data_IF_327718349707
#
_entry.id   IF_327718349707
#
_cell.length_a   1.000
_cell.length_b   1.000
_cell.length_c   1.000
_cell.angle_alpha   90.00
_cell.angle_beta   90.00
_cell.angle_gamma   90.00
#
_symmetry.space_group_name_H-M   'P 1'
#
loop_
_entity.id
_entity.type
_entity.pdbx_description
1 polymer ?
#
# COMPACT_ATOMS: atom_id res chain seq x y z
N UNK A 1 -10.78 35.89 78.76
CA UNK A 1 -12.14 35.39 77.57
C UNK A 1 -11.30 34.86 75.87
N UNK A 2 -11.24 33.68 75.96
CA UNK A 2 -11.41 33.36 74.83
C UNK A 2 -12.14 32.85 73.79
N UNK A 3 -12.13 33.52 72.70
CA UNK A 3 -12.75 32.74 71.78
C UNK A 3 -12.23 31.58 70.80
N UNK A 4 -12.56 30.48 70.90
CA UNK A 4 -12.26 29.27 69.99
C UNK A 4 -12.99 28.98 68.91
N UNK A 5 -13.06 29.44 67.82
CA UNK A 5 -13.66 29.32 66.28
C UNK A 5 -13.51 27.79 66.01
N UNK A 6 -14.23 26.86 66.35
CA UNK A 6 -14.26 25.47 65.95
C UNK A 6 -14.75 25.76 64.27
N UNK A 7 -13.24 25.49 63.77
CA UNK A 7 -13.61 25.05 61.86
C UNK A 7 -14.28 23.12 61.73
N UNK A 8 -15.26 23.49 61.20
CA UNK A 8 -16.01 22.60 61.24
C UNK A 8 -15.36 21.56 60.05
N UNK A 9 -14.95 19.78 60.47
CA UNK A 9 -14.38 19.20 59.96
C UNK A 9 -14.74 18.89 58.19
N UNK A 10 -16.14 19.09 57.79
CA UNK A 10 -16.24 19.11 56.78
C UNK A 10 -16.29 20.03 55.46
N UNK A 11 -15.26 20.92 55.58
CA UNK A 11 -15.35 21.78 54.84
C UNK A 11 -13.87 21.42 54.13
N UNK A 12 -12.95 20.79 55.40
CA UNK A 12 -11.65 20.77 54.37
C UNK A 12 -11.74 18.88 53.51
N UNK A 13 -12.54 18.26 54.11
CA UNK A 13 -12.65 17.07 53.31
C UNK A 13 -13.43 17.83 51.62
N UNK A 14 -14.25 18.85 51.67
CA UNK A 14 -14.48 19.05 50.31
C UNK A 14 -13.29 19.77 49.40
N UNK A 15 -12.46 20.71 50.18
CA UNK A 15 -11.12 21.27 49.41
C UNK A 15 -10.14 20.02 48.93
N UNK A 16 -9.85 19.02 49.78
CA UNK A 16 -9.25 17.98 49.38
C UNK A 16 -9.84 17.27 48.10
N UNK A 17 -11.06 16.86 48.16
CA UNK A 17 -11.54 16.56 46.66
C UNK A 17 -11.25 16.97 45.30
N UNK A 18 -11.64 18.59 45.69
CA UNK A 18 -11.57 19.01 44.29
C UNK A 18 -9.97 19.71 43.93
N UNK A 19 -8.90 19.12 44.57
CA UNK A 19 -7.53 19.04 44.04
C UNK A 19 -7.11 17.56 43.06
N UNK A 20 -8.17 16.42 43.34
CA UNK A 20 -8.09 14.93 42.48
C UNK A 20 -8.69 14.91 41.16
N UNK A 21 -9.22 16.18 40.55
CA UNK A 21 -9.98 15.93 39.38
C UNK A 21 -8.73 16.91 37.90
N UNK A 22 -7.43 17.57 38.33
CA UNK A 22 -7.13 17.87 37.47
C UNK A 22 -6.03 17.59 36.93
N UNK A 23 -5.64 15.86 36.59
CA UNK A 23 -5.15 15.37 36.27
C UNK A 23 -5.66 14.53 34.84
N UNK A 24 -6.08 15.37 33.77
CA UNK A 24 -5.92 14.82 32.40
C UNK A 24 -4.74 15.05 32.52
N UNK A 25 -3.73 14.31 31.97
CA UNK A 25 -2.38 14.78 31.05
C UNK A 25 -2.87 14.10 30.22
N UNK A 26 -3.46 14.80 28.88
CA UNK A 26 -3.15 14.62 27.20
C UNK A 26 -2.19 14.00 27.14
N UNK A 27 -1.66 12.69 27.38
CA UNK A 27 -0.94 11.67 27.10
C UNK A 27 -1.05 12.01 25.38
N UNK A 28 -0.44 12.53 24.34
CA UNK A 28 -0.48 11.95 23.07
C UNK A 28 -0.61 10.50 22.64
N UNK A 29 -1.67 10.12 22.71
CA UNK A 29 -1.52 8.75 21.86
C UNK A 29 -0.53 8.84 20.83
N UNK A 30 0.53 8.17 20.72
CA UNK A 30 1.64 7.91 19.73
C UNK A 30 1.12 6.84 18.95
N UNK A 31 0.40 6.78 18.18
CA UNK A 31 0.33 5.82 17.20
C UNK A 31 1.03 5.10 16.95
N UNK A 32 1.60 3.88 17.42
CA UNK A 32 2.64 2.88 17.12
C UNK A 32 2.84 2.31 16.51
N UNK A 33 1.88 2.66 15.60
CA UNK A 33 1.19 1.34 13.76
C UNK A 33 2.10 2.62 12.64
N UNK A 34 1.71 4.01 12.98
CA UNK A 34 2.11 4.59 11.74
C UNK A 34 3.38 4.79 11.35
N UNK A 35 3.73 4.76 10.46
CA UNK A 35 5.26 4.59 9.36
C UNK A 35 5.89 5.88 9.34
N UNK A 36 6.70 6.39 9.79
CA UNK A 36 6.91 8.04 10.07
C UNK A 36 8.27 8.28 8.90
N UNK A 37 7.77 9.68 8.49
CA UNK A 37 8.95 10.06 7.68
C UNK A 37 10.21 10.18 8.57
N UNK A 38 11.53 10.40 7.84
CA UNK A 38 12.69 11.14 8.72
C UNK A 38 12.32 11.43 10.02
N UNK A 39 12.95 11.57 11.47
CA UNK A 39 12.71 12.15 12.57
C UNK A 39 12.84 13.54 12.36
N UNK A 40 14.06 13.86 11.57
CA UNK A 40 14.50 15.30 10.87
C UNK A 40 13.44 15.86 10.28
N UNK A 41 12.26 15.21 9.92
CA UNK A 41 11.54 16.04 8.64
C UNK A 41 12.00 15.88 7.48
N UNK A 42 11.61 16.47 6.35
CA UNK A 42 11.58 16.23 4.62
C UNK A 42 13.45 16.48 4.20
N UNK A 43 13.64 15.03 4.20
CA UNK A 43 14.94 15.53 4.24
C UNK A 43 15.05 15.13 2.04
N UNK A 44 15.89 16.05 1.45
CA UNK A 44 16.29 16.35 -0.58
C UNK A 44 17.40 15.06 -0.48
N UNK A 45 15.77 14.17 -1.07
CA UNK A 45 16.75 13.28 -2.02
C UNK A 45 16.84 12.76 -3.33
N UNK A 46 16.78 14.13 -4.09
CA UNK A 46 16.93 14.04 -5.30
C UNK A 46 18.21 13.82 -6.04
N UNK A 47 19.55 14.09 -4.93
CA UNK A 47 20.47 13.77 -5.41
C UNK A 47 21.17 12.25 -5.38
N UNK A 48 19.88 11.53 -4.68
CA UNK A 48 20.18 9.92 -4.42
C UNK A 48 19.62 9.29 -6.21
N UNK A 49 20.40 8.25 -6.68
CA UNK A 49 20.95 7.99 -8.09
C UNK A 49 19.82 6.90 -7.93
N UNK A 50 18.78 6.36 -9.18
CA UNK A 50 18.60 5.09 -8.99
C UNK A 50 19.64 3.97 -8.93
N UNK A 51 18.34 2.77 -8.59
CA UNK A 51 19.27 1.29 -8.55
C UNK A 51 19.73 1.24 -9.71
N UNK A 52 21.14 1.12 -10.12
CA UNK A 52 21.42 0.33 -11.06
C UNK A 52 21.72 -1.31 -11.43
N UNK A 53 20.42 -1.86 -12.30
CA UNK A 53 20.59 -3.20 -12.23
C UNK A 53 21.94 -4.30 -12.65
N UNK A 54 21.94 -5.05 -11.70
CA UNK A 54 22.98 -6.22 -11.43
C UNK A 54 22.12 -7.58 -11.69
N UNK A 55 23.27 -8.30 -12.31
CA UNK A 55 22.88 -9.49 -12.35
C UNK A 55 23.38 -10.38 -11.06
N UNK A 56 22.92 -10.44 -10.21
CA UNK A 56 23.00 -10.96 -8.84
C UNK A 56 22.14 -12.89 -9.06
N UNK A 57 22.61 -13.29 -8.34
CA UNK A 57 22.19 -14.47 -8.04
C UNK A 57 21.15 -14.47 -6.82
N UNK A 58 20.03 -15.10 -6.83
CA UNK A 58 19.09 -15.26 -6.05
C UNK A 58 19.41 -15.21 -4.32
N UNK A 59 18.80 -13.87 -3.79
CA UNK A 59 19.19 -14.06 -1.96
C UNK A 59 19.20 -15.76 -1.47
N UNK A 60 19.93 -15.86 -0.49
CA UNK A 60 19.95 -17.05 0.09
C UNK A 60 18.68 -17.07 0.92
N UNK A 61 17.90 -16.19 1.35
CA UNK A 61 16.90 -15.87 2.26
C UNK A 61 16.09 -15.57 0.97
N UNK A 62 14.13 -15.03 2.00
CA UNK A 62 13.42 -14.62 1.06
C UNK A 62 12.69 -15.35 0.34
N UNK A 63 13.41 -16.07 -0.56
CA UNK A 63 12.83 -16.93 -1.85
C UNK A 63 12.35 -18.65 -1.51
N UNK A 64 11.53 -18.26 -0.42
CA UNK A 64 10.82 -19.88 -0.36
C UNK A 64 10.02 -20.22 -1.45
N UNK A 65 9.16 -21.38 -2.04
CA UNK A 65 8.01 -22.04 -2.89
C UNK A 65 6.84 -20.86 -2.46
N UNK A 66 6.93 -20.65 -1.30
CA UNK A 66 5.31 -19.99 -0.75
C UNK A 66 6.02 -19.84 0.79
N UNK A 67 5.24 -18.32 1.33
CA UNK A 67 4.74 -18.44 2.58
C UNK A 67 3.70 -17.99 3.08
N UNK A 68 3.25 -17.60 4.43
CA UNK A 68 1.99 -17.29 5.24
C UNK A 68 2.25 -16.06 6.09
N UNK A 69 1.84 -15.13 5.65
CA UNK A 69 1.63 -13.84 6.55
C UNK A 69 0.37 -13.59 6.67
N UNK A 70 -0.03 -13.24 7.79
CA UNK A 70 -1.74 -12.94 8.50
C UNK A 70 -2.60 -13.79 7.53
N UNK A 71 -2.37 -15.15 7.59
CA UNK A 71 -3.27 -16.11 6.97
C UNK A 71 -3.29 -16.23 5.51
N UNK A 72 -3.01 -15.43 5.16
CA UNK A 72 -2.60 -15.36 3.49
C UNK A 72 -1.38 -15.92 3.10
N UNK A 73 -1.40 -16.69 1.88
CA UNK A 73 -0.68 -17.95 1.10
C UNK A 73 -0.25 -17.02 -0.07
N UNK A 74 1.16 -16.75 0.12
CA UNK A 74 1.95 -16.23 -1.23
C UNK A 74 2.27 -17.23 -1.76
N UNK A 75 3.14 -16.85 -3.43
CA UNK A 75 3.86 -17.80 -4.12
C UNK A 75 4.85 -16.95 -4.61
N UNK A 76 6.08 -17.27 -4.13
CA UNK A 76 7.05 -16.70 -5.30
C UNK A 76 7.44 -17.34 -6.47
N UNK A 77 7.59 -16.54 -7.22
CA UNK A 77 7.62 -16.38 -8.78
C UNK A 77 9.17 -17.60 -8.94
N UNK A 78 8.98 -17.90 -10.02
CA UNK A 78 10.32 -18.65 -10.41
C UNK A 78 11.08 -17.74 -10.80
N UNK A 79 10.45 -16.64 -11.93
CA UNK A 79 11.58 -15.79 -12.61
C UNK A 79 10.79 -14.35 -12.45
N UNK A 80 11.53 -13.38 -12.39
CA UNK A 80 10.88 -12.03 -12.81
C UNK A 80 10.63 -11.50 -14.57
N UNK A 81 11.29 -12.53 -15.35
CA UNK A 81 11.10 -12.42 -16.07
C UNK A 81 10.04 -11.78 -16.83
N UNK A 82 9.73 -10.88 -17.97
CA UNK A 82 8.46 -9.97 -17.97
C UNK A 82 7.39 -9.58 -17.11
N UNK A 83 7.46 -9.80 -15.95
CA UNK A 83 6.73 -8.93 -15.11
C UNK A 83 6.38 -7.47 -15.42
N UNK A 84 4.61 -7.50 -15.34
CA UNK A 84 4.50 -6.18 -15.33
C UNK A 84 2.85 -6.47 -14.84
N UNK A 85 3.11 -5.50 -13.38
CA UNK A 85 2.07 -5.46 -12.83
C UNK A 85 1.80 -3.74 -12.31
N UNK A 86 0.43 -3.67 -12.50
CA UNK A 86 -0.71 -2.43 -12.21
C UNK A 86 -1.04 -2.79 -10.54
N UNK A 87 -0.84 -1.70 -10.40
CA UNK A 87 -1.54 -1.24 -8.70
C UNK A 87 -1.59 -0.57 -8.36
N UNK A 88 -1.39 -0.66 -6.63
CA UNK A 88 -1.43 0.47 -5.80
C UNK A 88 0.21 0.51 -4.93
N UNK A 89 1.21 1.77 -4.86
CA UNK A 89 2.23 0.96 -4.53
C UNK A 89 1.56 2.10 -2.62
N UNK A 90 2.23 1.97 -1.49
CA UNK A 90 2.53 2.83 -0.22
C UNK A 90 4.25 2.76 0.00
N UNK A 91 4.61 3.47 0.79
CA UNK A 91 5.79 3.04 0.80
C UNK A 91 6.16 3.16 2.80
N UNK A 92 7.00 2.35 3.38
CA UNK A 92 7.40 2.68 4.58
C UNK A 92 8.75 2.94 4.88
N UNK A 93 8.97 3.72 6.50
CA UNK A 93 9.94 4.61 6.13
C UNK A 93 10.59 4.13 7.91
N UNK A 94 10.84 5.39 8.21
CA UNK A 94 11.66 5.22 9.53
C UNK A 94 11.52 3.88 10.91
N UNK A 95 10.24 3.38 11.17
CA UNK A 95 9.52 2.31 11.89
C UNK A 95 10.98 0.70 11.66
N UNK A 96 11.24 0.92 10.40
CA UNK A 96 11.68 -0.41 9.90
C UNK A 96 13.51 -0.20 9.57
N UNK A 97 13.76 1.19 8.96
CA UNK A 97 14.89 1.30 9.27
C UNK A 97 16.11 1.00 10.04
N UNK A 98 17.12 0.73 9.32
CA UNK A 98 18.28 -0.25 10.39
C UNK A 98 17.97 -1.50 10.59
N UNK A 99 16.77 -2.47 9.99
CA UNK A 99 15.96 -3.53 10.15
C UNK A 99 16.63 -4.72 9.18
N UNK A 100 16.79 -5.73 9.59
CA UNK A 100 17.09 -6.77 8.15
C UNK A 100 15.86 -7.26 7.28
N UNK A 101 16.16 -6.80 6.44
CA UNK A 101 14.77 -7.25 5.08
C UNK A 101 14.91 -9.06 5.02
N UNK A 102 13.97 -9.49 4.17
CA UNK A 102 14.03 -10.66 3.79
C UNK A 102 14.86 -11.26 2.81
N UNK A 103 15.60 -10.30 2.21
CA UNK A 103 16.91 -11.08 1.95
C UNK A 103 18.01 -10.88 2.52
N UNK A 104 17.70 -10.55 3.72
CA UNK A 104 19.05 -10.30 4.60
C UNK A 104 19.91 -9.25 4.36
N UNK A 105 19.63 -8.33 3.69
CA UNK A 105 19.92 -6.81 3.37
C UNK A 105 19.85 -5.94 4.79
N UNK A 106 20.40 -4.84 5.27
CA UNK A 106 19.46 -4.25 5.84
C UNK A 106 18.76 -3.14 5.37
N UNK A 107 17.25 -2.81 5.66
CA UNK A 107 17.21 -1.87 4.99
C UNK A 107 17.45 -0.32 5.32
N UNK A 108 17.83 0.28 4.57
CA UNK A 108 18.22 1.72 4.14
C UNK A 108 17.10 2.30 3.63
N UNK A 109 15.93 2.65 4.26
CA UNK A 109 15.04 4.23 4.15
C UNK A 109 15.49 5.16 3.25
N UNK A 110 16.79 5.80 2.90
CA UNK A 110 17.41 6.45 1.79
C UNK A 110 17.47 5.66 0.53
N UNK A 111 18.38 4.58 0.72
CA UNK A 111 18.70 3.59 -0.49
C UNK A 111 17.15 3.45 -1.58
N UNK A 112 17.32 3.11 -2.90
CA UNK A 112 16.02 2.94 -3.94
C UNK A 112 16.13 1.67 -3.39
N UNK A 113 15.22 1.68 -2.98
CA UNK A 113 14.58 -0.09 -2.64
C UNK A 113 13.64 0.11 -2.60
N UNK A 114 12.88 -1.53 -2.64
CA UNK A 114 11.26 -1.57 -2.54
C UNK A 114 11.12 -3.60 -1.90
N UNK A 115 9.53 -3.48 -1.10
CA UNK A 115 9.08 -4.64 -0.72
C UNK A 115 8.41 -5.45 -2.03
N UNK A 116 8.00 -6.50 -2.34
CA UNK A 116 7.20 -7.18 -3.27
C UNK A 116 6.55 -8.41 -3.32
N UNK A 117 5.74 -8.94 -2.89
CA UNK A 117 4.93 -9.78 -2.03
C UNK A 117 5.18 -11.41 -3.39
N UNK A 118 5.80 -11.13 -4.56
CA UNK A 118 6.00 -12.61 -4.85
C UNK A 118 7.15 -12.46 -5.73
N UNK A 119 7.74 -11.67 -6.55
CA UNK A 119 8.82 -11.20 -7.52
C UNK A 119 9.85 -12.27 -6.57
N UNK A 120 10.77 -13.21 -7.35
CA UNK A 120 11.96 -13.41 -6.56
C UNK A 120 13.13 -12.25 -6.00
N UNK A 121 13.91 -12.89 -4.90
CA UNK A 121 14.74 -11.51 -4.55
C UNK A 121 16.57 -11.75 -4.64
N UNK A 122 16.93 -10.85 -5.32
CA UNK A 122 16.79 -9.52 -5.54
C UNK A 122 16.09 -9.64 -6.90
N UNK A 123 15.18 -8.74 -7.27
CA UNK A 123 14.65 -8.58 -8.61
C UNK A 123 15.04 -6.37 -8.67
N UNK A 124 15.68 -5.95 -10.05
CA UNK A 124 15.52 -4.49 -9.79
C UNK A 124 14.40 -4.48 -11.09
N UNK A 125 13.51 -3.33 -10.18
CA UNK A 125 12.09 -3.36 -11.27
C UNK A 125 12.26 -1.63 -11.48
N UNK A 126 11.50 -1.24 -13.07
CA UNK A 126 11.30 -0.17 -13.45
C UNK A 126 9.64 0.18 -12.85
N UNK A 127 9.75 1.77 -11.46
CA UNK A 127 8.53 1.66 -11.09
C UNK A 127 7.84 3.41 -11.77
N UNK A 128 6.93 3.24 -12.57
CA UNK A 128 6.16 4.48 -12.94
C UNK A 128 4.99 4.82 -12.25
N UNK A 129 4.69 6.02 -12.01
CA UNK A 129 3.60 6.81 -10.95
C UNK A 129 2.97 7.45 -12.27
N UNK A 130 1.54 6.45 -12.32
CA UNK A 130 0.08 6.65 -13.51
C UNK A 130 0.11 7.75 -13.77
N UNK A 131 0.03 8.53 -12.88
CA UNK A 131 -1.03 10.04 -12.35
C UNK A 131 0.19 11.03 -12.56
N UNK A 132 1.26 11.02 -12.63
CA UNK A 132 2.12 12.07 -13.26
C UNK A 132 3.12 11.58 -13.95
N UNK A 133 3.15 10.18 -14.56
CA UNK A 133 4.70 9.98 -15.57
C UNK A 133 6.16 9.93 -15.00
N UNK A 134 6.36 10.08 -13.67
CA UNK A 134 7.83 10.07 -12.91
C UNK A 134 7.69 8.35 -12.49
N UNK A 135 9.27 8.25 -13.09
CA UNK A 135 9.49 6.49 -13.23
C UNK A 135 10.90 6.61 -12.31
N UNK A 136 10.97 5.78 -11.58
CA UNK A 136 12.39 5.38 -11.50
C UNK A 136 12.54 3.60 -11.10
N UNK A 137 14.39 3.30 -10.80
CA UNK A 137 14.54 2.22 -10.98
C UNK A 137 14.69 1.70 -9.44
N UNK A 138 14.57 0.86 -9.03
CA UNK A 138 14.31 0.39 -7.33
C UNK A 138 15.01 -1.08 -7.56
N UNK A 139 15.97 -1.77 -6.46
CA UNK A 139 15.98 -2.99 -6.10
C UNK A 139 14.76 -3.45 -4.90
N UNK A 140 14.51 -4.79 -5.57
CA UNK A 140 13.26 -5.40 -4.68
C UNK A 140 14.34 -6.53 -4.32
N UNK A 141 14.20 -6.48 -2.52
CA UNK A 141 15.04 -6.83 -1.82
C UNK A 141 14.26 -7.34 -0.25
N UNK A 142 13.29 -6.92 -0.46
CA UNK A 142 12.18 -7.67 0.48
C UNK A 142 10.51 -7.76 0.44
N UNK A 143 10.04 -8.38 1.49
CA UNK A 143 8.37 -8.89 1.01
C UNK A 143 7.44 -8.14 1.87
N UNK A 144 6.56 -7.87 1.40
CA UNK A 144 5.55 -7.02 1.39
C UNK A 144 4.89 -6.40 -0.05
N UNK A 145 3.67 -5.71 0.31
CA UNK A 145 2.74 -5.22 1.54
C UNK A 145 2.00 -6.23 1.71
N UNK A 146 1.61 -6.35 2.82
CA UNK A 146 0.87 -7.61 3.45
C UNK A 146 -0.65 -6.78 3.54
N UNK A 147 -0.72 -5.61 3.43
CA UNK A 147 -2.48 -4.84 3.43
C UNK A 147 -2.42 -4.75 1.92
N UNK A 148 -4.18 -5.21 1.54
CA UNK A 148 -4.84 -5.62 0.76
C UNK A 148 -4.89 -4.43 0.12
N UNK A 149 -4.92 -4.62 -1.31
CA UNK A 149 -5.01 -3.53 -2.22
C UNK A 149 -3.58 -3.35 -3.12
N UNK A 150 -2.12 -3.12 -1.89
CA UNK A 150 -1.16 -3.00 -2.30
C UNK A 150 -0.05 -3.92 -3.17
N UNK A 151 0.59 -3.83 -4.10
CA UNK A 151 1.63 -4.40 -4.31
C UNK A 151 3.17 -4.26 -4.47
N UNK A 152 3.32 -3.17 -4.37
CA UNK A 152 4.83 -2.47 -3.73
C UNK A 152 4.67 -1.36 -2.56
N UNK A 153 5.84 -2.02 -1.90
CA UNK A 153 6.18 -0.73 -0.91
C UNK A 153 7.48 -0.14 -1.23
N UNK A 154 7.55 0.76 -1.35
CA UNK A 154 8.47 1.60 -1.54
C UNK A 154 9.13 2.09 -0.37
N UNK A 155 10.58 2.27 -0.32
CA UNK A 155 11.53 3.08 0.47
C UNK A 155 10.93 4.56 0.58
N UNK A 156 11.24 5.01 1.64
CA UNK A 156 11.02 6.48 1.62
C UNK A 156 11.62 7.68 0.06
N UNK A 157 13.16 7.43 -0.14
CA UNK A 157 13.18 8.16 -1.08
C UNK A 157 12.92 7.63 -2.55
N UNK A 158 12.45 6.01 -2.69
CA UNK A 158 12.13 5.80 -3.75
C UNK A 158 10.25 6.54 -3.67
N UNK A 159 9.51 6.60 -2.47
CA UNK A 159 8.26 7.49 -3.12
C UNK A 159 8.30 8.98 -3.04
N UNK A 160 9.31 9.73 -2.37
CA UNK A 160 9.70 10.65 -2.41
C UNK A 160 9.66 10.98 -4.16
N UNK A 161 10.81 10.28 -4.65
CA UNK A 161 11.07 10.87 -6.12
C UNK A 161 10.05 10.25 -7.23
N UNK A 162 8.98 9.69 -6.74
CA UNK A 162 7.54 9.49 -7.59
C UNK A 162 6.73 10.33 -7.26
N UNK A 163 6.92 11.08 -6.25
CA UNK A 163 5.64 12.21 -5.58
C UNK A 163 4.59 11.36 -4.92
N UNK A 164 4.82 10.55 -4.01
CA UNK A 164 3.68 9.82 -3.54
C UNK A 164 3.92 10.01 -1.85
N UNK A 165 4.69 10.32 -1.21
CA UNK A 165 4.52 10.48 0.17
C UNK A 165 4.22 11.22 0.90
N UNK A 166 3.35 12.41 0.49
CA UNK A 166 2.36 13.21 0.86
C UNK A 166 0.59 12.51 0.82
N UNK A 167 0.90 11.85 -0.26
CA UNK A 167 -0.45 11.10 -0.45
C UNK A 167 -0.22 9.48 0.35
N UNK A 168 0.63 9.05 0.75
CA UNK A 168 1.22 7.54 1.36
C UNK A 168 0.47 6.60 0.25
N UNK A 169 0.16 7.19 -0.95
CA UNK A 169 -0.16 5.65 -1.49
C UNK A 169 -0.32 6.51 -3.17
N UNK A 170 0.02 5.58 -4.22
CA UNK A 170 -0.12 5.85 -5.57
C UNK A 170 -0.39 5.11 -6.74
N UNK A 171 -0.69 5.65 -7.59
CA UNK A 171 -1.37 4.41 -8.73
C UNK A 171 0.25 4.32 -9.41
N UNK A 172 0.75 2.76 -9.65
CA UNK A 172 1.88 2.56 -10.09
C UNK A 172 1.45 1.46 -11.72
N UNK A 173 2.78 1.56 -12.22
CA UNK A 173 3.38 0.02 -13.25
C UNK A 173 4.64 -0.06 -12.27
N UNK A 174 4.96 -1.24 -12.28
CA UNK A 174 6.11 -2.14 -11.63
C UNK A 174 6.29 -3.13 -13.14
N UNK A 175 7.31 -2.98 -13.69
CA UNK A 175 8.06 -3.46 -15.05
C UNK A 175 9.50 -4.10 -14.35
N UNK A 176 9.75 -5.61 -13.88
CA UNK A 176 10.61 -5.94 -13.75
C UNK A 176 11.87 -6.04 -14.94
N UNK A 177 12.89 -5.71 -14.59
CA UNK A 177 14.17 -5.38 -15.67
C UNK A 177 14.95 -6.31 -15.59
N UNK A 178 15.72 -6.91 -17.03
CA UNK A 178 16.47 -7.94 -17.34
C UNK A 178 17.62 -6.80 -16.69
N UNK A 179 18.50 -7.10 -16.46
CA UNK A 179 20.23 -6.59 -16.25
C UNK A 179 20.79 -6.95 -17.17
N UNK A 180 20.87 -7.28 -17.98
CA UNK A 180 21.66 -8.11 -19.18
C UNK A 180 21.17 -7.41 -20.08
N UNK A 181 19.83 -6.25 -20.07
CA UNK A 181 19.70 -5.59 -20.80
C UNK A 181 19.77 -4.58 -20.72
N UNK A 182 19.38 -3.34 -21.80
CA UNK A 182 19.46 -1.70 -21.31
C UNK A 182 18.29 -1.20 -20.93
N UNK A 183 18.43 -0.83 -19.49
CA UNK A 183 17.06 -0.03 -18.86
C UNK A 183 16.21 0.42 -20.23
N UNK A 184 14.75 0.38 -19.94
CA UNK A 184 13.95 1.21 -21.01
C UNK A 184 14.34 2.59 -20.67
N UNK A 185 14.71 3.52 -21.94
CA UNK A 185 15.17 5.00 -22.04
C UNK A 185 14.47 5.82 -21.28
N UNK A 186 12.86 5.58 -22.03
CA UNK A 186 11.28 6.31 -21.80
C UNK A 186 10.88 4.93 -20.90
N UNK A 187 9.70 5.96 -20.16
CA UNK A 187 8.69 4.95 -19.38
C UNK A 187 7.66 4.51 -20.68
N UNK A 188 7.41 2.57 -20.61
CA UNK A 188 6.70 2.23 -21.32
C UNK A 188 5.73 3.37 -21.02
N UNK A 189 5.66 4.17 -22.09
CA UNK A 189 3.81 4.66 -22.48
C UNK A 189 2.77 3.41 -22.02
N UNK A 190 1.97 3.99 -21.45
CA UNK A 190 0.73 3.24 -21.55
C UNK A 190 0.48 3.33 -22.76
N UNK A 191 -0.34 2.28 -23.01
CA UNK A 191 -1.17 2.11 -24.41
C UNK A 191 -2.44 2.74 -24.29
N UNK A 192 -2.70 3.02 -22.66
CA UNK A 192 -3.91 4.03 -22.65
C UNK A 192 -4.13 5.67 -23.40
N UNK A 193 -3.59 5.79 -24.83
CA UNK A 193 -3.82 6.86 -25.22
C UNK A 193 -4.48 8.03 -24.88
N UNK A 194 -3.52 8.43 -23.84
CA UNK A 194 -4.08 10.34 -23.34
C UNK A 194 -5.01 9.81 -21.99
N UNK A 195 -5.88 8.97 -21.57
CA UNK A 195 -6.48 8.88 -20.88
C UNK A 195 -5.54 8.78 -19.50
N UNK A 196 -6.30 9.41 -18.12
CA UNK A 196 -6.15 9.22 -16.89
C UNK A 196 -6.90 8.15 -16.39
N UNK A 197 -5.56 7.17 -15.70
CA UNK A 197 -5.86 6.01 -15.04
C UNK A 197 -6.85 6.22 -14.40
N UNK A 198 -8.37 5.40 -14.24
CA UNK A 198 -9.24 5.03 -13.65
C UNK A 198 -8.58 4.30 -12.45
N UNK A 199 -9.31 4.23 -10.79
CA UNK A 199 -8.92 3.20 -10.01
C UNK A 199 -10.68 2.58 -9.70
N UNK A 200 -10.79 1.22 -9.88
CA UNK A 200 -11.76 0.53 -9.79
C UNK A 200 -11.45 -0.46 -8.71
N UNK A 201 -12.51 -1.36 -8.31
CA UNK A 201 -12.85 -2.40 -6.74
C UNK A 201 -13.73 -3.15 -7.49
N UNK A 202 -12.85 -3.91 -8.19
CA UNK A 202 -13.43 -5.38 -8.63
C UNK A 202 -13.85 -5.85 -7.68
N UNK A 203 -15.16 -6.18 -7.72
CA UNK A 203 -16.37 -7.38 -6.61
C UNK A 203 -16.38 -8.44 -6.84
N UNK A 204 -16.07 -8.98 -8.01
CA UNK A 204 -16.26 -10.14 -8.53
C UNK A 204 -16.04 -10.65 -9.79
N UNK A 205 -15.73 -11.75 -10.07
CA UNK A 205 -15.55 -12.41 -11.74
C UNK A 205 -16.64 -13.60 -11.99
N UNK A 206 -17.54 -13.97 -12.76
CA UNK A 206 -18.50 -15.10 -13.34
C UNK A 206 -17.93 -15.46 -14.78
N UNK A 207 -18.08 -16.29 -15.33
CA UNK A 207 -18.37 -17.29 -16.51
C UNK A 207 -19.49 -16.70 -16.96
N UNK A 208 -20.73 -16.57 -16.08
CA UNK A 208 -21.82 -16.39 -17.15
C UNK A 208 -22.26 -15.35 -16.56
N UNK A 209 -22.69 -14.34 -17.75
CA UNK A 209 -22.80 -12.88 -17.67
C UNK A 209 -24.12 -12.41 -17.12
N UNK A 210 -25.13 -13.26 -16.93
CA UNK A 210 -25.99 -12.96 -15.90
C UNK A 210 -26.26 -12.77 -14.52
N UNK A 211 -25.08 -13.91 -13.99
CA UNK A 211 -24.59 -13.72 -12.71
C UNK A 211 -23.74 -12.35 -12.41
N UNK A 212 -22.92 -11.59 -13.43
CA UNK A 212 -22.22 -10.35 -13.12
C UNK A 212 -23.34 -9.39 -13.03
N UNK A 213 -24.68 -9.13 -13.87
CA UNK A 213 -25.56 -8.20 -13.91
C UNK A 213 -26.46 -8.25 -12.78
N UNK A 214 -26.88 -9.76 -12.49
CA UNK A 214 -27.33 -9.72 -11.12
C UNK A 214 -26.62 -9.15 -9.89
N UNK A 215 -25.17 -9.33 -10.05
CA UNK A 215 -24.16 -8.34 -8.62
C UNK A 215 -24.13 -7.03 -9.12
N UNK A 216 -23.87 -6.62 -10.78
CA UNK A 216 -23.70 -5.28 -10.49
C UNK A 216 -25.16 -4.47 -10.34
N UNK A 217 -26.14 -4.99 -10.74
CA UNK A 217 -27.50 -4.08 -10.47
C UNK A 217 -27.59 -3.85 -8.85
N UNK A 218 -27.73 -4.90 -7.89
CA UNK A 218 -27.30 -5.22 -6.54
C UNK A 218 -26.66 -3.98 -5.93
N UNK A 219 -25.58 -4.34 -6.17
CA UNK A 219 -24.51 -3.38 -5.49
C UNK A 219 -25.02 -1.73 -6.31
N UNK A 220 -25.38 -1.45 -7.63
CA UNK A 220 -25.68 -0.21 -8.14
C UNK A 220 -26.77 0.41 -6.78
N UNK A 221 -27.69 -0.42 -6.86
CA UNK A 221 -28.79 -0.15 -5.60
C UNK A 221 -28.40 0.32 -4.37
N UNK A 222 -27.46 -0.53 -3.87
CA UNK A 222 -27.15 -0.90 -2.24
C UNK A 222 -26.16 0.90 -2.31
N UNK A 223 -25.52 0.93 -3.54
CA UNK A 223 -24.07 2.07 -2.89
C UNK A 223 -24.47 3.30 -3.93
N UNK A 224 -25.24 3.44 -4.31
CA UNK A 224 -25.68 4.47 -5.37
C UNK A 224 -24.33 4.89 -5.87
N UNK A 225 -22.97 4.34 -6.63
CA UNK A 225 -22.03 4.04 -7.38
C UNK A 225 -22.45 3.71 -8.74
N UNK A 226 -21.54 4.26 -9.75
CA UNK A 226 -21.20 3.94 -11.21
C UNK A 226 -21.27 2.30 -10.72
N UNK A 227 -21.35 1.50 -11.96
CA UNK A 227 -20.80 -0.22 -11.91
C UNK A 227 -20.87 -0.11 -12.74
N UNK A 228 -20.00 -1.47 -13.20
CA UNK A 228 -19.03 -2.07 -15.01
C UNK A 228 -19.14 -3.49 -14.62
N UNK A 229 -19.59 -4.07 -15.94
CA UNK A 229 -19.59 -5.45 -16.40
C UNK A 229 -18.51 -5.27 -17.23
N UNK A 230 -17.49 -5.68 -16.89
CA UNK A 230 -16.20 -5.75 -17.81
C UNK A 230 -15.56 -7.08 -18.28
N UNK A 231 -15.99 -7.45 -19.67
CA UNK A 231 -15.40 -8.76 -20.27
C UNK A 231 -14.08 -8.63 -20.71
N UNK A 232 -13.56 -10.04 -20.34
CA UNK A 232 -12.54 -10.04 -20.44
C UNK A 232 -12.34 -11.76 -21.35
N UNK A 233 -11.24 -12.27 -22.12
CA UNK A 233 -10.56 -13.46 -21.80
C UNK A 233 -9.92 -13.65 -21.04
N UNK A 234 -10.20 -14.86 -19.96
CA UNK A 234 -9.02 -15.90 -19.41
C UNK A 234 -8.63 -17.30 -20.20
N UNK A 235 -8.01 -17.16 -20.66
CA UNK A 235 -7.31 -18.23 -21.40
C UNK A 235 -8.77 -18.34 -22.86
N UNK A 236 -9.18 -19.55 -22.66
CA UNK A 236 -10.00 -19.49 -23.56
C UNK A 236 -11.68 -19.54 -23.34
N UNK A 237 -11.88 -18.84 -22.11
CA UNK A 237 -12.97 -19.23 -21.53
C UNK A 237 -13.34 -17.41 -21.38
N UNK A 238 -14.11 -16.89 -21.28
CA UNK A 238 -15.05 -15.34 -21.46
C UNK A 238 -15.77 -15.25 -19.36
N UNK A 239 -14.80 -14.15 -19.17
CA UNK A 239 -14.94 -14.13 -17.96
C UNK A 239 -15.39 -12.56 -17.98
N UNK A 240 -16.63 -12.14 -16.48
CA UNK A 240 -17.52 -10.88 -16.28
C UNK A 240 -17.17 -10.65 -15.48
N UNK A 241 -16.32 -9.47 -15.42
CA UNK A 241 -15.54 -8.59 -14.12
C UNK A 241 -16.64 -7.30 -14.05
N UNK A 242 -17.00 -7.56 -12.58
CA UNK A 242 -17.97 -6.39 -11.85
C UNK A 242 -17.29 -5.84 -10.68
N UNK A 243 -16.90 -4.29 -11.45
CA UNK A 243 -16.37 -3.30 -10.69
C UNK A 243 -16.92 -2.40 -10.86
N UNK A 244 -16.61 -1.94 -9.44
CA UNK A 244 -17.56 -0.57 -9.16
C UNK A 244 -16.14 0.78 -9.15
N UNK A 245 -16.34 1.79 -9.88
CA UNK A 245 -16.20 3.56 -9.59
C UNK A 245 -16.36 3.71 -10.83
N UNK A 246 -15.65 4.66 -11.79
CA UNK A 246 -13.96 5.71 -11.12
C UNK A 246 -14.08 5.33 -9.33
N UNK A 247 -13.28 5.17 -8.97
CA UNK A 247 -12.83 5.85 -7.65
C UNK A 247 -11.70 7.02 -7.34
N UNK A 248 -12.36 7.66 -6.05
CA UNK A 248 -11.49 9.15 -6.44
C UNK A 248 -9.84 9.02 -5.92
N UNK A 249 -10.12 7.85 -5.35
CA UNK A 249 -8.99 7.49 -4.14
C UNK A 249 -8.63 6.09 -3.63
N UNK A 250 -7.50 5.92 -3.44
CA UNK A 250 -7.07 4.76 -2.52
C UNK A 250 -7.98 4.35 -1.42
N UNK A 251 -7.62 5.61 -0.59
CA UNK A 251 -8.34 5.59 0.39
C UNK A 251 -10.51 5.50 0.49
N UNK A 252 -10.80 5.81 -0.59
CA UNK A 252 -11.79 5.31 -0.86
C UNK A 252 -12.23 3.45 -1.01
N UNK A 253 -11.26 3.25 -2.23
CA UNK A 253 -11.28 1.45 -2.24
C UNK A 253 -11.08 1.38 -1.14
N UNK A 254 -10.09 1.39 -0.37
CA UNK A 254 -9.71 0.33 1.08
C UNK A 254 -11.31 0.24 2.04
N UNK A 255 -12.05 1.59 2.08
CA UNK A 255 -13.01 2.10 2.71
C UNK A 255 -14.55 0.74 2.18
N UNK A 256 -14.54 1.26 0.67
CA UNK A 256 -15.72 0.41 0.27
C UNK A 256 -15.02 -1.28 0.44
N UNK A 257 -13.81 -1.22 0.25
CA UNK A 257 -13.29 -2.65 0.48
C UNK A 257 -13.90 -3.31 1.70
N UNK A 258 -13.53 -2.79 3.13
CA UNK A 258 -14.07 -3.31 4.37
C UNK A 258 -15.51 -3.27 4.47
N UNK A 259 -16.14 -1.94 4.05
CA UNK A 259 -17.55 -2.08 4.00
C UNK A 259 -18.29 -3.54 3.21
N UNK A 260 -17.87 -4.00 1.97
CA UNK A 260 -17.83 -4.77 1.01
C UNK A 260 -18.19 -6.51 1.91
N UNK A 261 -16.35 -6.33 2.41
CA UNK A 261 -16.18 -7.32 3.40
C UNK A 261 -16.69 -7.60 4.09
N UNK A 262 -17.46 -6.99 5.63
CA UNK A 262 -18.63 -6.96 6.40
C UNK A 262 -19.68 -7.57 6.26
N UNK A 263 -20.09 -7.47 3.91
CA UNK A 263 -21.47 -7.43 4.12
C UNK A 263 -20.93 -9.38 3.28
N UNK A 264 -19.66 -9.90 3.67
CA UNK A 264 -19.71 -11.11 2.98
C UNK A 264 -19.36 -10.98 1.45
N UNK A 265 -18.82 -9.94 1.22
CA UNK A 265 -18.35 -9.54 -0.27
C UNK A 265 -16.52 -10.03 -0.08
N UNK A 266 -16.14 -11.37 -0.75
CA UNK A 266 -14.55 -11.67 -0.30
C UNK A 266 -14.18 -11.43 -1.79
N UNK A 267 -12.36 -11.68 -2.00
CA UNK A 267 -11.83 -11.67 -3.35
C UNK A 267 -11.73 -10.51 -3.88
N UNK A 268 -11.87 -9.44 -3.08
CA UNK A 268 -12.20 -7.84 -3.30
C UNK A 268 -11.06 -7.42 -4.34
N UNK A 269 -10.52 -6.79 -5.39
CA UNK A 269 -9.09 -6.65 -5.69
C UNK A 269 -9.31 -5.15 -6.61
N UNK A 270 -8.49 -4.29 -6.30
CA UNK A 270 -8.14 -3.08 -6.58
C UNK A 270 -7.52 -3.48 -8.12
N UNK A 271 -8.06 -2.39 -8.98
CA UNK A 271 -8.11 -2.35 -10.47
C UNK A 271 -7.75 -1.02 -11.24
N UNK A 272 -6.40 -1.08 -12.08
CA UNK A 272 -6.01 0.21 -12.67
C UNK A 272 -6.57 0.11 -13.86
N UNK A 273 -7.07 0.75 -14.52
CA UNK A 273 -7.24 0.83 -15.99
C UNK A 273 -7.58 2.21 -16.79
#
# INVERSE_FOLDING_TARGET
>A
MQIVTSVKPQLIIALLLAVALSGCSILPSVDSDSDYGPPEGAVDVSHIPNAVPKDEPRSRYGNPTSYVVLGKRYYVQSSSQGHVERGIASWYGSKFHGRRTSSGETYDMYGMTAAHTTLPLPTYAQVTNLENGRSIIVKINDRGPFHNNRIIDLSYTAASKLDILKKGTGMVEVVALNPRQPAPSKPRQSATGGKKPGLYLQVGAFSNRYNADRLANRLANALNRSIRVKRSHGGDNEVFRVQVGPLVSVAQADTLSEKLAQQGITGLHVIID
#
